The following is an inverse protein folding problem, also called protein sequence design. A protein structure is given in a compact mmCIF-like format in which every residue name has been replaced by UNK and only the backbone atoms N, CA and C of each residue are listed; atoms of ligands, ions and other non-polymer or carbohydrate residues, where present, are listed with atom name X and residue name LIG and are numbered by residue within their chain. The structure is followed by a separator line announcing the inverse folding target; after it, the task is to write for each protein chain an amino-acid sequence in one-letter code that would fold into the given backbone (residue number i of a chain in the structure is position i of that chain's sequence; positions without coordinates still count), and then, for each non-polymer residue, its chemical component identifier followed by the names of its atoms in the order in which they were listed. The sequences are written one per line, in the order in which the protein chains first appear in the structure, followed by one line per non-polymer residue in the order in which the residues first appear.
data_IF_499843250381
#
_entry.id   IF_499843250381
#
_cell.length_a   1.000
_cell.length_b   1.000
_cell.length_c   1.000
_cell.angle_alpha   90.00
_cell.angle_beta   90.00
_cell.angle_gamma   90.00
#
_symmetry.space_group_name_H-M   'P 1'
#
loop_
_entity.id
_entity.type
_entity.pdbx_description
1 polymer ?
#
# COMPACT_ATOMS: atom_id res chain seq x y z
N UNK A 1 21.43 8.90 -16.22
CA UNK A 1 20.24 7.48 -15.24
C UNK A 1 21.72 6.65 -14.95
N UNK A 2 22.44 6.20 -15.50
CA UNK A 2 23.20 4.76 -15.08
C UNK A 2 24.39 5.53 -13.82
N UNK A 3 24.52 6.98 -13.72
CA UNK A 3 25.27 7.55 -12.77
C UNK A 3 24.46 7.90 -11.45
N UNK A 4 23.59 7.77 -11.70
CA UNK A 4 22.51 7.89 -10.64
C UNK A 4 22.05 6.95 -9.92
N UNK A 5 21.81 5.56 -10.24
CA UNK A 5 21.47 4.29 -9.92
C UNK A 5 23.02 4.08 -9.05
N UNK A 6 24.03 4.23 -9.36
CA UNK A 6 25.46 3.73 -9.28
C UNK A 6 25.74 4.57 -7.33
N UNK A 7 25.58 5.94 -7.56
CA UNK A 7 25.50 6.96 -6.85
C UNK A 7 24.58 6.43 -5.28
N UNK A 8 23.32 5.79 -5.42
CA UNK A 8 22.16 5.81 -4.91
C UNK A 8 22.57 3.93 -3.96
N UNK A 9 23.65 3.46 -4.68
CA UNK A 9 23.42 2.17 -4.99
C UNK A 9 24.29 1.79 -3.26
N UNK A 10 25.20 2.21 -2.54
CA UNK A 10 25.13 2.13 -0.96
C UNK A 10 24.18 2.18 0.01
N UNK A 11 23.12 2.96 -0.37
CA UNK A 11 21.83 3.21 0.57
C UNK A 11 20.98 1.84 0.23
N UNK A 12 20.56 1.84 -1.50
CA UNK A 12 19.61 0.99 -1.40
C UNK A 12 20.34 -0.74 -1.19
N UNK A 13 21.64 -0.79 -0.85
CA UNK A 13 22.16 -2.16 -0.33
C UNK A 13 21.77 -1.92 1.00
N UNK A 14 21.58 -1.32 1.68
CA UNK A 14 21.66 -0.62 3.36
C UNK A 14 20.47 -0.95 3.94
N UNK A 15 19.30 -0.62 2.97
CA UNK A 15 18.02 -0.93 3.23
C UNK A 15 17.35 -2.07 2.59
N UNK A 16 18.16 -2.65 2.09
CA UNK A 16 17.68 -3.91 1.65
C UNK A 16 18.63 -4.83 2.69
N UNK A 17 19.70 -4.92 3.08
CA UNK A 17 20.26 -5.59 4.10
C UNK A 17 19.05 -5.25 5.42
N UNK A 18 18.80 -4.47 5.68
CA UNK A 18 18.18 -3.96 6.77
C UNK A 18 16.43 -5.12 6.76
N UNK A 19 16.15 -4.67 5.51
CA UNK A 19 14.68 -4.94 5.18
C UNK A 19 14.94 -7.05 5.52
N UNK A 20 15.68 -7.40 5.06
CA UNK A 20 16.16 -8.65 4.95
C UNK A 20 16.29 -9.50 6.35
N UNK A 21 17.18 -8.59 7.36
CA UNK A 21 17.20 -9.01 8.76
C UNK A 21 15.91 -8.70 9.61
N UNK A 22 14.97 -8.38 8.94
CA UNK A 22 13.06 -8.46 9.35
C UNK A 22 12.71 -9.82 8.66
N UNK A 23 13.12 -10.76 7.58
CA UNK A 23 12.21 -11.77 7.11
C UNK A 23 12.38 -12.90 7.85
N UNK A 24 12.26 -14.16 7.60
CA UNK A 24 11.86 -15.38 8.45
C UNK A 24 11.65 -15.56 9.54
N UNK A 25 11.93 -15.96 10.35
CA UNK A 25 11.90 -16.07 11.77
C UNK A 25 12.18 -15.05 12.82
N UNK A 26 11.09 -14.71 13.51
CA UNK A 26 10.64 -13.37 14.20
C UNK A 26 12.16 -13.31 15.70
N UNK A 27 12.66 -12.81 15.58
CA UNK A 27 13.90 -12.44 17.15
C UNK A 27 12.74 -11.49 17.94
N UNK A 28 13.14 -12.04 19.03
CA UNK A 28 13.04 -10.90 20.19
C UNK A 28 13.05 -9.39 19.44
N UNK A 29 12.15 -8.24 20.12
CA UNK A 29 12.14 -7.08 19.81
C UNK A 29 11.96 -6.72 18.28
N UNK A 30 11.31 -8.04 17.48
CA UNK A 30 11.05 -7.98 16.24
C UNK A 30 10.80 -6.48 15.56
N UNK A 31 9.12 -5.98 16.63
CA UNK A 31 8.60 -4.54 16.27
C UNK A 31 9.39 -3.43 16.28
N UNK A 32 10.77 -3.27 17.07
CA UNK A 32 11.66 -2.35 17.30
C UNK A 32 12.58 -2.48 15.66
N UNK A 33 12.81 -3.83 15.44
CA UNK A 33 13.84 -3.72 14.21
C UNK A 33 13.05 -3.48 12.73
N UNK A 34 11.86 -4.19 12.64
CA UNK A 34 10.69 -3.69 11.91
C UNK A 34 10.28 -1.87 11.36
N UNK A 35 10.35 -1.49 12.67
CA UNK A 35 10.31 0.06 12.72
C UNK A 35 11.43 0.45 12.23
N UNK A 36 12.74 -0.37 12.72
CA UNK A 36 14.03 1.07 12.29
C UNK A 36 14.12 0.63 10.17
N UNK A 37 14.11 -0.88 10.10
CA UNK A 37 14.52 -0.87 8.63
C UNK A 37 12.92 -0.50 7.77
N UNK A 38 11.99 -0.66 7.62
CA UNK A 38 10.68 0.05 7.02
C UNK A 38 11.51 1.64 7.20
N UNK A 39 11.84 2.76 8.11
CA UNK A 39 11.69 3.72 8.63
C UNK A 39 13.28 4.03 7.05
N UNK A 40 13.92 3.23 7.25
CA UNK A 40 15.00 3.68 6.26
C UNK A 40 14.49 4.02 4.83
N UNK A 41 13.16 3.36 3.87
CA UNK A 41 12.95 3.78 3.50
C UNK A 41 12.57 5.52 2.59
N UNK A 42 12.58 5.95 3.94
CA UNK A 42 12.58 7.79 4.00
C UNK A 42 13.60 8.38 3.94
N UNK A 43 15.17 7.60 3.70
CA UNK A 43 16.45 8.60 3.18
C UNK A 43 16.90 8.37 1.88
N UNK A 44 15.69 7.60 1.13
CA UNK A 44 15.48 7.55 -0.25
C UNK A 44 15.04 8.62 -1.30
N UNK A 45 14.55 9.96 -0.46
CA UNK A 45 14.36 11.37 -0.69
C UNK A 45 15.10 11.96 -1.32
N UNK A 46 17.01 11.72 -0.84
CA UNK A 46 17.75 12.28 -2.17
C UNK A 46 17.90 11.99 -3.33
N UNK A 47 17.18 10.91 -3.66
CA UNK A 47 16.97 10.46 -5.21
C UNK A 47 15.69 10.86 -5.85
N UNK A 48 15.64 12.19 -5.36
CA UNK A 48 14.15 12.99 -5.76
C UNK A 48 14.89 13.82 -7.27
N UNK A 49 14.78 13.72 -8.37
CA UNK A 49 15.51 14.33 -9.78
C UNK A 49 14.67 15.44 -9.96
N UNK A 50 13.52 15.81 -9.55
CA UNK A 50 12.10 16.72 -10.07
C UNK A 50 11.07 15.82 -10.20
N UNK A 51 10.26 16.95 -10.71
CA UNK A 51 8.81 16.75 -11.47
C UNK A 51 8.65 15.61 -11.99
N UNK A 52 7.95 14.00 -12.16
CA UNK A 52 8.28 12.92 -12.98
C UNK A 52 9.52 12.01 -12.59
N UNK A 53 10.37 11.98 -11.84
CA UNK A 53 11.26 11.19 -11.64
C UNK A 53 10.52 9.63 -11.26
N UNK A 54 8.75 9.59 -11.32
CA UNK A 54 8.40 8.88 -10.32
C UNK A 54 8.39 8.66 -8.91
N UNK A 55 8.80 9.86 -8.42
CA UNK A 55 8.62 10.34 -6.77
C UNK A 55 7.69 10.99 -6.40
N UNK A 56 7.57 10.79 -5.02
CA UNK A 56 6.33 12.35 -4.30
C UNK A 56 7.53 13.25 -4.46
N UNK A 57 7.37 14.48 -3.89
CA UNK A 57 8.26 15.16 -3.34
C UNK A 57 9.03 15.07 -2.13
N UNK A 58 10.17 15.37 -1.74
CA UNK A 58 11.34 15.19 -0.54
C UNK A 58 9.98 14.79 0.79
N UNK A 59 9.56 16.06 0.78
CA UNK A 59 8.90 15.68 2.26
C UNK A 59 7.85 15.25 2.16
N UNK A 60 7.04 14.76 1.01
CA UNK A 60 5.75 13.91 1.20
C UNK A 60 6.42 12.56 1.20
N UNK A 61 7.64 12.13 0.16
CA UNK A 61 8.67 11.19 0.75
C UNK A 61 8.77 10.51 2.07
N UNK A 62 9.26 11.42 3.09
CA UNK A 62 9.40 10.75 4.31
C UNK A 62 7.92 10.80 4.99
N UNK A 63 6.83 11.25 5.15
CA UNK A 63 5.88 11.22 5.27
C UNK A 63 4.99 10.24 5.04
N UNK A 64 5.18 9.76 3.66
CA UNK A 64 4.60 8.32 3.06
C UNK A 64 5.48 6.89 3.86
N UNK A 65 6.63 7.28 4.11
CA UNK A 65 8.05 6.47 4.15
C UNK A 65 7.67 5.99 5.59
N UNK A 66 7.31 6.28 6.51
CA UNK A 66 7.25 6.82 7.70
C UNK A 66 5.92 6.16 8.16
N UNK A 67 4.73 6.38 7.46
CA UNK A 67 3.64 5.42 7.81
C UNK A 67 4.13 4.11 8.06
N UNK A 68 4.71 3.39 7.07
CA UNK A 68 4.94 2.16 7.35
C UNK A 68 5.92 1.52 8.26
N UNK A 69 6.63 2.36 8.56
CA UNK A 69 7.39 1.66 10.27
C UNK A 69 6.83 2.61 11.08
N UNK A 70 5.63 3.32 11.37
CA UNK A 70 4.62 3.95 12.25
C UNK A 70 3.99 2.57 13.14
N UNK A 71 3.63 1.73 11.93
CA UNK A 71 2.48 0.43 12.15
C UNK A 71 3.29 -0.30 13.43
N UNK A 72 4.58 -0.26 13.02
CA UNK A 72 5.27 -1.26 14.32
C UNK A 72 6.01 -0.55 14.83
N UNK A 73 5.84 0.94 15.19
CA UNK A 73 6.69 1.34 16.01
C UNK A 73 5.29 1.34 17.19
N UNK A 74 4.22 1.83 16.40
CA UNK A 74 3.09 1.92 17.52
C UNK A 74 2.33 0.48 18.38
N UNK A 75 3.36 -0.46 17.58
CA UNK A 75 3.07 -1.53 18.68
C UNK A 75 3.99 -1.81 19.81
N UNK A 76 5.49 -1.44 19.41
CA UNK A 76 6.24 -1.18 20.50
C UNK A 76 5.21 -0.11 21.59
N UNK A 77 4.88 0.73 21.08
CA UNK A 77 4.46 1.77 22.20
C UNK A 77 3.02 1.10 23.04
N UNK A 78 2.35 0.18 22.24
CA UNK A 78 1.35 -0.43 22.99
C UNK A 78 1.89 -1.52 23.69
N UNK A 79 2.37 -2.40 23.31
CA UNK A 79 3.61 -3.26 24.12
C UNK A 79 4.01 -2.72 25.29
N UNK A 80 4.91 -2.01 25.45
CA UNK A 80 5.58 -1.16 26.45
C UNK A 80 4.99 -0.44 27.25
N UNK A 81 4.41 0.42 26.89
CA UNK A 81 3.77 1.29 27.92
C UNK A 81 3.56 1.12 29.36
N UNK A 82 3.07 0.45 29.67
CA UNK A 82 3.23 -0.06 31.13
C UNK A 82 4.24 -0.35 31.56
N UNK A 83 4.99 -1.64 31.19
CA UNK A 83 6.25 -2.23 31.12
C UNK A 83 7.62 -1.65 31.05
N UNK A 84 7.89 -0.76 30.19
CA UNK A 84 9.20 -0.02 30.33
C UNK A 84 9.17 1.19 29.84
N UNK A 85 9.71 1.98 30.33
CA UNK A 85 9.54 3.22 29.94
C UNK A 85 11.10 3.50 28.77
N UNK A 86 11.43 2.24 28.66
CA UNK A 86 12.73 2.86 27.86
C UNK A 86 12.53 2.76 26.61
N UNK A 87 11.83 1.52 26.68
CA UNK A 87 11.34 0.88 25.32
C UNK A 87 10.56 1.70 24.24
N UNK A 88 9.82 3.05 25.25
CA UNK A 88 8.41 4.02 25.25
C UNK A 88 9.14 5.52 24.49
N UNK A 89 10.25 5.50 25.03
CA UNK A 89 11.13 6.68 25.21
C UNK A 89 11.77 6.53 23.65
N UNK A 90 12.12 5.40 23.28
CA UNK A 90 13.33 4.90 21.87
C UNK A 90 12.14 4.88 21.01
N UNK A 91 10.82 4.63 20.98
CA UNK A 91 9.73 4.65 19.87
C UNK A 91 9.63 5.80 19.54
N UNK A 92 9.29 6.92 20.39
CA UNK A 92 9.38 8.36 20.72
C UNK A 92 10.61 9.07 19.68
N UNK A 93 11.49 8.52 20.59
CA UNK A 93 12.52 9.43 19.83
C UNK A 93 12.86 8.42 18.29
N UNK A 94 12.58 7.63 17.59
CA UNK A 94 12.59 7.23 16.45
C UNK A 94 11.52 8.40 15.37
N UNK A 95 10.50 8.22 16.60
CA UNK A 95 9.44 9.26 15.08
C UNK A 95 9.80 10.41 15.15
N UNK A 96 9.92 11.31 16.38
CA UNK A 96 10.57 12.26 16.65
C UNK A 96 12.01 12.35 15.13
N UNK A 97 12.74 11.58 14.99
CA UNK A 97 14.32 11.50 13.89
C UNK A 97 13.29 11.88 12.54
N UNK A 98 12.51 11.58 12.10
CA UNK A 98 11.65 11.24 10.78
C UNK A 98 10.76 12.55 11.11
N UNK A 99 9.98 12.58 11.78
CA UNK A 99 8.38 13.54 12.15
C UNK A 99 8.72 14.05 13.55
N UNK A 100 8.94 15.51 13.33
CA UNK A 100 9.40 16.63 12.74
C UNK A 100 10.94 16.60 12.06
N UNK A 101 11.76 15.71 12.72
CA UNK A 101 13.22 15.91 12.47
C UNK A 101 13.69 16.42 11.09
N UNK A 102 13.67 15.14 10.08
CA UNK A 102 13.44 14.74 9.11
C UNK A 102 12.93 15.50 7.90
N UNK A 103 11.82 15.47 8.27
CA UNK A 103 10.90 15.96 7.31
C UNK A 103 10.78 17.89 7.20
N UNK A 104 10.77 18.00 8.49
CA UNK A 104 11.26 19.74 8.77
C UNK A 104 12.80 20.37 8.41
N UNK A 105 13.37 19.44 8.31
CA UNK A 105 14.79 19.76 7.65
C UNK A 105 14.58 20.15 6.16
N UNK A 106 14.18 18.66 5.40
CA UNK A 106 13.72 18.74 4.02
C UNK A 106 12.86 19.87 3.54
N UNK A 107 12.31 20.27 4.59
CA UNK A 107 11.31 21.27 4.06
C UNK A 107 11.68 22.80 4.18
N UNK A 108 13.13 22.87 5.07
CA UNK A 108 13.82 24.00 5.02
C UNK A 108 14.40 24.60 4.18
N UNK A 109 15.28 23.31 3.80
CA UNK A 109 16.65 23.09 3.21
C UNK A 109 16.37 22.78 1.80
N UNK A 110 15.65 22.12 1.37
CA UNK A 110 15.55 20.99 0.14
C UNK A 110 14.12 21.01 -0.35
N UNK A 111 12.94 22.03 -0.37
CA UNK A 111 11.58 21.90 -0.47
C UNK A 111 11.05 21.75 -1.91
N UNK A 112 12.25 21.45 -2.95
CA UNK A 112 12.27 20.85 -4.07
C UNK A 112 13.10 19.82 -4.53
N UNK A 113 13.67 19.36 -3.45
CA UNK A 113 14.80 18.19 -3.80
C UNK A 113 16.15 18.62 -3.58
N UNK A 114 17.11 17.93 -3.55
CA UNK A 114 18.92 18.24 -3.86
C UNK A 114 18.76 18.68 -4.97
N UNK A 115 19.89 19.57 -5.12
CA UNK A 115 20.39 20.04 -6.66
C UNK A 115 21.90 19.32 -6.89
N UNK A 116 21.70 19.01 -7.88
CA UNK A 116 22.96 18.28 -8.09
C UNK A 116 23.75 18.96 -8.91
N UNK A 117 25.29 19.47 -8.63
CA UNK A 117 26.09 20.55 -9.74
C UNK A 117 26.57 19.13 -10.35
N UNK A 118 27.53 19.57 -11.31
CA UNK A 118 28.52 19.09 -12.44
C UNK A 118 30.04 18.61 -11.53
N UNK A 119 30.72 17.58 -11.60
CA UNK A 119 31.08 16.77 -10.61
C UNK A 119 32.61 17.76 -10.77
N UNK A 120 32.85 18.23 -9.65
CA UNK A 120 34.16 18.73 -9.50
C UNK A 120 34.04 20.56 -9.06
N UNK A 121 32.70 20.45 -8.93
CA UNK A 121 32.57 22.06 -8.47
C UNK A 121 31.86 22.12 -6.85
N UNK A 122 32.62 22.96 -6.40
CA UNK A 122 32.73 23.24 -4.79
C UNK A 122 31.17 23.19 -4.70
N UNK A 123 30.45 23.11 -3.60
CA UNK A 123 29.37 22.93 -3.09
C UNK A 123 28.80 24.53 -3.44
N UNK A 124 27.66 24.96 -3.61
CA UNK A 124 27.10 25.98 -4.38
C UNK A 124 27.20 26.84 -2.89
N UNK A 125 27.66 28.05 -2.28
CA UNK A 125 27.07 28.76 -1.12
C UNK A 125 25.70 28.93 -1.12
N UNK A 126 25.64 28.56 0.11
CA UNK A 126 23.67 28.68 0.23
C UNK A 126 23.29 29.48 0.30
N UNK A 127 22.17 30.38 -0.44
CA UNK A 127 21.60 31.35 -0.98
C UNK A 127 21.40 32.22 0.12
N UNK A 128 22.05 33.23 1.16
CA UNK A 128 21.87 33.71 2.09
C UNK A 128 20.63 34.32 2.58
N UNK A 129 19.57 34.07 3.42
CA UNK A 129 18.29 34.82 3.56
C UNK A 129 19.43 36.13 4.42
N UNK A 130 18.45 36.99 3.96
CA UNK A 130 18.71 38.44 4.60
C UNK A 130 18.84 37.99 6.17
N UNK A 131 19.55 39.34 6.72
CA UNK A 131 19.63 38.77 7.73
C UNK A 131 19.92 39.90 8.33
N UNK A 132 18.71 39.70 9.52
CA UNK A 132 19.27 40.19 10.93
C UNK A 132 19.08 39.46 12.26
N UNK A 133 19.58 38.88 12.73
CA UNK A 133 19.73 38.06 13.87
C UNK A 133 21.12 36.87 13.89
N UNK A 134 21.24 36.81 15.27
CA UNK A 134 22.64 36.48 15.51
C UNK A 134 22.84 34.94 15.46
N UNK A 135 24.18 33.78 15.15
CA UNK A 135 24.17 32.72 15.00
C UNK A 135 24.14 32.08 16.36
N UNK A 136 23.04 30.92 16.49
CA UNK A 136 23.63 29.95 17.40
C UNK A 136 24.45 29.10 17.98
N UNK A 137 24.81 28.48 18.79
CA UNK A 137 26.29 27.74 18.94
C UNK A 137 26.70 26.47 18.87
N UNK A 138 28.00 26.29 18.00
CA UNK A 138 28.18 25.06 17.79
C UNK A 138 27.96 23.82 18.99
N UNK A 139 27.77 22.59 18.37
CA UNK A 139 28.14 21.35 19.11
C UNK A 139 28.88 20.77 19.15
N UNK A 140 29.57 20.32 20.60
CA UNK A 140 31.09 19.83 20.19
C UNK A 140 31.10 18.38 19.54
N UNK A 141 32.02 18.24 18.99
CA UNK A 141 32.38 16.61 18.30
C UNK A 141 33.35 15.88 19.56
N UNK A 142 32.93 14.54 19.65
CA UNK A 142 33.58 13.79 20.67
C UNK A 142 33.79 12.28 19.06
N UNK A 143 34.60 11.86 19.87
CA UNK A 143 35.96 11.31 18.80
C UNK A 143 34.98 9.62 18.08
N UNK A 144 35.68 9.37 16.97
CA UNK A 144 35.64 7.80 17.00
C UNK A 144 37.01 7.12 16.59
N UNK A 145 37.03 5.60 16.97
CA UNK A 145 38.77 5.56 17.05
C UNK A 145 38.74 4.93 15.92
N UNK A 146 39.87 5.19 15.75
CA UNK A 146 40.77 4.45 14.47
C UNK A 146 41.36 2.89 14.97
N UNK A 147 41.83 2.08 14.35
CA UNK A 147 43.15 1.64 14.03
C UNK A 147 43.05 0.57 13.17
N UNK A 148 44.18 0.71 12.05
CA UNK A 148 44.28 0.54 10.97
C UNK A 148 44.97 -1.22 11.08
N UNK A 149 45.31 -2.44 10.23
CA UNK A 149 46.44 -3.05 9.85
C UNK A 149 45.75 -3.95 8.56
N UNK A 150 46.35 -3.61 7.58
CA UNK A 150 46.35 -5.29 6.51
C UNK A 150 47.68 -5.47 6.81
N UNK A 151 48.21 -6.60 6.17
CA UNK A 151 48.88 -6.58 4.69
C UNK A 151 48.36 -7.83 3.67
N UNK A 152 48.40 -6.93 2.17
CA UNK A 152 48.10 -8.42 0.98
C UNK A 152 48.76 -9.74 0.53
N UNK A 153 48.09 -10.73 0.21
CA UNK A 153 48.38 -11.47 -0.77
C UNK A 153 46.98 -11.19 -2.58
N UNK A 154 47.26 -11.05 -3.46
CA UNK A 154 47.97 -11.50 -4.60
C UNK A 154 46.57 -12.34 -5.32
N UNK A 155 45.81 -11.88 -6.27
CA UNK A 155 45.41 -12.71 -7.53
C UNK A 155 44.10 -13.44 -7.59
N UNK A 156 43.59 -13.99 -8.67
CA UNK A 156 42.68 -12.97 -9.51
C UNK A 156 41.00 -13.70 -9.20
N UNK A 157 39.95 -12.40 -9.61
CA UNK A 157 39.02 -12.43 -9.96
C UNK A 157 38.24 -13.75 -10.81
N UNK A 158 37.20 -14.65 -10.36
CA UNK A 158 36.59 -14.92 -11.02
C UNK A 158 35.00 -15.31 -10.58
N UNK A 159 34.46 -14.52 -10.89
CA UNK A 159 32.91 -14.61 -10.00
C UNK A 159 31.68 -15.45 -11.35
N UNK A 160 30.64 -15.89 -10.36
CA UNK A 160 29.29 -16.03 -10.98
C UNK A 160 29.11 -16.35 -12.28
N UNK A 161 30.15 -17.68 -12.79
CA UNK A 161 29.76 -18.15 -14.06
C UNK A 161 29.86 -19.23 -14.15
N UNK A 162 30.13 -20.21 -13.01
CA UNK A 162 30.64 -21.25 -12.09
C UNK A 162 29.28 -21.82 -12.34
N UNK A 163 28.55 -21.80 -11.75
CA UNK A 163 26.94 -22.06 -11.22
C UNK A 163 26.05 -22.22 -12.39
N UNK A 164 26.25 -21.69 -13.48
CA UNK A 164 25.52 -22.03 -14.46
C UNK A 164 25.87 -23.19 -15.54
N UNK A 165 27.40 -23.32 -15.18
CA UNK A 165 27.58 -24.36 -16.03
C UNK A 165 27.37 -26.14 -15.22
N UNK A 166 26.91 -25.88 -13.69
CA UNK A 166 26.70 -27.46 -13.17
C UNK A 166 24.94 -27.94 -13.07
N UNK A 167 24.67 -26.86 -14.05
CA UNK A 167 23.24 -27.31 -14.30
C UNK A 167 22.66 -27.91 -15.99
N UNK A 168 23.19 -27.84 -16.31
CA UNK A 168 23.52 -28.16 -18.08
C UNK A 168 24.04 -29.99 -18.26
N UNK A 169 24.80 -30.76 -17.03
CA UNK A 169 25.01 -32.32 -17.22
C UNK A 169 23.92 -33.07 -16.09
N UNK A 170 23.05 -33.75 -17.00
CA UNK A 170 21.71 -34.49 -16.65
C UNK A 170 22.90 -35.57 -15.99
N UNK A 171 22.83 -35.84 -14.47
CA UNK A 171 23.09 -36.85 -13.61
C UNK A 171 22.74 -36.76 -12.04
N UNK A 172 21.66 -37.18 -11.40
CA UNK A 172 21.33 -37.65 -10.22
C UNK A 172 20.80 -36.32 -8.99
N UNK A 173 19.84 -35.61 -9.62
CA UNK A 173 19.45 -34.76 -8.75
C UNK A 173 18.21 -35.54 -7.10
N UNK A 174 18.37 -36.58 -7.22
CA UNK A 174 17.21 -36.94 -6.67
C UNK A 174 17.68 -37.64 -5.04
N UNK A 175 18.99 -37.82 -5.42
CA UNK A 175 19.46 -39.04 -4.24
C UNK A 175 19.78 -38.52 -2.84
N UNK A 176 19.00 -37.41 -2.48
CA UNK A 176 18.95 -36.70 -1.52
C UNK A 176 17.70 -36.55 -0.70
N UNK A 177 16.36 -36.61 -1.37
CA UNK A 177 15.20 -36.43 -1.13
C UNK A 177 14.53 -37.41 -0.37
N UNK A 178 13.70 -38.00 1.28
CA UNK A 178 13.29 -38.58 1.74
C UNK A 178 12.41 -38.97 1.16
N UNK A 179 12.26 -40.50 0.51
CA UNK A 179 11.31 -40.93 0.27
C UNK A 179 9.68 -40.76 1.05
N UNK A 180 8.87 -40.40 -0.04
CA UNK A 180 7.24 -40.66 0.84
C UNK A 180 6.55 -41.62 0.74
N UNK A 181 6.73 -42.41 2.14
CA UNK A 181 5.58 -44.10 2.12
C UNK A 181 4.58 -43.76 2.39
N UNK A 182 4.14 -44.50 1.75
CA UNK A 182 2.45 -44.84 0.86
C UNK A 182 1.00 -44.30 1.83
N UNK A 183 1.60 -44.07 3.59
CA UNK A 183 0.95 -43.15 4.44
C UNK A 183 1.11 -42.28 4.52
N UNK A 184 1.41 -40.64 3.36
CA UNK A 184 1.79 -40.15 3.51
C UNK A 184 1.24 -39.64 2.39
N UNK A 185 0.38 -40.39 1.48
CA UNK A 185 -0.35 -40.33 0.75
C UNK A 185 -2.08 -40.04 0.92
N UNK A 186 -2.50 -38.70 0.43
CA UNK A 186 -3.69 -38.31 0.69
C UNK A 186 -5.18 -39.46 0.38
N UNK A 187 -4.44 -40.64 -0.25
CA UNK A 187 -5.68 -41.51 -0.56
C UNK A 187 -5.69 -42.82 0.31
N UNK A 188 -4.74 -42.89 0.90
CA UNK A 188 -4.49 -43.93 2.07
C UNK A 188 -4.82 -43.77 3.90
N UNK A 189 -5.80 -42.83 3.56
CA UNK A 189 -6.07 -42.63 5.17
C UNK A 189 -7.57 -42.99 5.37
N UNK A 190 -7.41 -43.97 6.60
CA UNK A 190 -8.56 -45.00 6.41
C UNK A 190 -9.40 -44.50 7.70
N UNK A 191 -9.34 -43.16 8.15
CA UNK A 191 -10.44 -42.64 8.62
C UNK A 191 -11.29 -41.29 8.20
N UNK A 192 -11.88 -41.80 6.97
CA UNK A 192 -13.19 -41.25 6.68
C UNK A 192 -13.83 -41.93 5.90
N UNK A 193 -14.83 -42.52 6.34
CA UNK A 193 -16.18 -43.34 6.15
C UNK A 193 -17.28 -42.30 5.85
N UNK A 194 -16.85 -41.33 4.59
CA UNK A 194 -18.15 -41.18 4.85
C UNK A 194 -19.44 -41.56 3.48
N UNK A 195 -20.24 -42.73 4.12
CA UNK A 195 -21.05 -43.42 3.98
C UNK A 195 -22.38 -42.17 4.19
N UNK A 196 -22.78 -42.01 2.94
CA UNK A 196 -23.90 -41.18 2.39
C UNK A 196 -24.89 -42.43 2.34
N UNK A 197 -25.83 -42.25 3.63
CA UNK A 197 -27.22 -43.20 3.49
C UNK A 197 -28.49 -41.87 3.54
N UNK A 198 -29.16 -42.36 2.56
CA UNK A 198 -30.31 -41.47 2.42
C UNK A 198 -31.62 -42.36 3.17
N UNK A 199 -32.44 -41.41 3.79
CA UNK A 199 -33.82 -41.63 3.88
C UNK A 199 -34.57 -40.67 4.80
N UNK A 200 -36.04 -40.51 4.67
CA UNK A 200 -36.41 -39.44 4.80
C UNK A 200 -37.31 -38.74 6.47
N UNK A 201 -37.52 -37.47 6.26
CA UNK A 201 -38.67 -36.80 6.86
C UNK A 201 -39.55 -37.49 8.41
N UNK A 202 -39.03 -36.67 9.30
CA UNK A 202 -40.39 -35.96 10.11
C UNK A 202 -39.46 -35.45 10.98
N UNK A 203 -40.60 -34.18 12.23
CA UNK A 203 -40.34 -33.05 12.32
C UNK A 203 -39.56 -32.46 13.48
N UNK A 204 -39.58 -31.35 13.17
CA UNK A 204 -38.76 -30.75 14.40
C UNK A 204 -38.78 -30.43 15.81
N UNK A 205 -37.95 -30.20 16.72
CA UNK A 205 -38.21 -28.93 17.66
C UNK A 205 -36.97 -27.63 17.61
N UNK A 206 -37.68 -26.76 17.83
CA UNK A 206 -36.76 -25.23 17.81
C UNK A 206 -35.28 -25.69 18.41
N UNK A 207 -34.08 -24.99 18.33
CA UNK A 207 -33.09 -24.49 18.73
C UNK A 207 -32.69 -23.39 18.31
N UNK A 208 -32.79 -22.30 19.31
CA UNK A 208 -32.12 -21.24 19.24
C UNK A 208 -30.66 -21.05 18.58
N UNK A 209 -30.61 -20.65 17.17
CA UNK A 209 -29.54 -20.49 16.30
C UNK A 209 -28.85 -19.40 17.06
N UNK A 210 -27.73 -19.65 18.06
CA UNK A 210 -26.41 -18.69 18.30
C UNK A 210 -25.65 -18.78 17.31
N UNK A 211 -25.85 -18.73 16.20
CA UNK A 211 -24.96 -18.27 14.96
C UNK A 211 -23.44 -17.69 15.14
N UNK A 212 -22.46 -18.48 15.64
CA UNK A 212 -21.07 -18.19 16.16
C UNK A 212 -20.32 -16.98 15.19
N UNK A 213 -20.99 -16.19 15.26
CA UNK A 213 -19.67 -14.93 13.97
C UNK A 213 -18.50 -15.36 14.15
N UNK A 214 -17.63 -15.93 13.03
CA UNK A 214 -16.27 -15.77 12.91
C UNK A 214 -16.18 -14.13 12.84
N UNK A 215 -16.14 -13.73 14.29
CA UNK A 215 -15.62 -12.16 14.03
C UNK A 215 -14.27 -12.15 14.09
N UNK A 216 -13.50 -11.63 13.13
CA UNK A 216 -12.84 -10.93 12.38
C UNK A 216 -12.56 -9.44 13.58
N UNK A 217 -11.59 -9.45 14.71
CA UNK A 217 -11.11 -8.11 15.25
C UNK A 217 -11.46 -6.99 14.29
N UNK A 218 -12.24 -6.71 14.56
CA UNK A 218 -12.25 -5.15 13.28
C UNK A 218 -11.71 -4.11 14.48
N UNK A 219 -10.92 -3.14 13.80
CA UNK A 219 -10.38 -2.34 14.74
C UNK A 219 -11.39 -1.03 14.77
N UNK A 220 -11.08 -0.61 15.48
CA UNK A 220 -11.98 0.72 16.63
C UNK A 220 -12.30 1.26 15.37
N UNK A 221 -13.47 1.58 15.36
CA UNK A 221 -14.44 2.16 14.43
C UNK A 221 -13.91 3.67 13.94
N UNK A 222 -13.86 4.74 13.40
CA UNK A 222 -13.31 5.75 13.30
C UNK A 222 -14.00 6.92 12.02
N UNK A 223 -14.72 7.76 12.30
CA UNK A 223 -14.76 8.69 11.54
C UNK A 223 -14.57 10.17 12.18
N UNK A 224 -13.71 10.88 11.24
CA UNK A 224 -12.72 12.01 12.01
C UNK A 224 -11.97 12.59 10.75
N UNK A 225 -11.70 13.91 10.97
CA UNK A 225 -10.69 14.81 10.26
C UNK A 225 -9.07 14.91 10.74
N UNK A 226 -8.76 14.09 10.32
CA UNK A 226 -6.74 14.46 10.86
C UNK A 226 -6.52 15.12 10.32
N UNK A 227 -5.33 15.60 11.00
CA UNK A 227 -4.86 17.10 10.74
C UNK A 227 -5.38 17.95 9.88
N UNK A 228 -6.76 17.99 9.73
CA UNK A 228 -7.32 19.47 9.02
C UNK A 228 -7.50 18.92 7.57
N UNK A 229 -7.06 17.63 6.89
CA UNK A 229 -6.69 17.57 5.98
C UNK A 229 -7.30 16.26 5.42
N UNK A 230 -7.07 14.91 6.08
CA UNK A 230 -7.82 13.84 5.99
C UNK A 230 -8.90 13.29 6.48
N UNK A 231 -9.89 13.23 5.88
CA UNK A 231 -11.00 12.13 6.83
C UNK A 231 -10.47 10.68 6.25
N UNK A 232 -10.81 10.44 7.53
CA UNK A 232 -10.47 8.59 8.08
C UNK A 232 -12.10 8.02 8.43
N UNK A 233 -12.46 7.65 8.00
CA UNK A 233 -13.89 6.20 7.67
C UNK A 233 -13.07 5.26 8.06
N UNK A 234 -12.88 4.23 9.12
CA UNK A 234 -12.33 2.91 9.49
C UNK A 234 -13.41 2.16 10.60
N UNK A 235 -13.31 1.13 9.55
CA UNK A 235 -13.62 0.00 10.51
C UNK A 235 -14.89 -0.04 11.01
N UNK A 236 -15.98 0.58 10.39
CA UNK A 236 -17.52 0.69 10.03
C UNK A 236 -18.04 -0.44 9.81
N UNK A 237 -19.17 -0.91 10.72
CA UNK A 237 -19.53 -2.33 10.51
C UNK A 237 -21.32 -2.01 10.67
N UNK A 238 -22.24 -1.98 9.56
CA UNK A 238 -24.01 -1.96 9.88
C UNK A 238 -24.08 -0.89 9.80
N UNK A 239 -23.16 0.07 9.42
CA UNK A 239 -23.61 1.84 9.44
C UNK A 239 -24.14 2.31 8.01
N UNK A 240 -25.31 2.81 7.95
CA UNK A 240 -26.04 3.03 6.63
C UNK A 240 -26.50 4.27 7.07
N UNK A 241 -25.52 5.18 8.17
CA UNK A 241 -25.71 6.70 8.02
C UNK A 241 -24.93 7.66 7.97
N UNK A 242 -23.71 7.34 7.80
CA UNK A 242 -22.65 7.82 8.19
C UNK A 242 -22.22 8.80 7.10
N UNK A 243 -22.26 9.81 7.10
CA UNK A 243 -21.89 11.24 6.41
C UNK A 243 -20.59 12.48 7.00
N UNK A 244 -20.56 12.94 6.10
CA UNK A 244 -19.32 13.92 5.90
C UNK A 244 -19.66 15.16 4.88
N UNK A 245 -20.39 16.32 5.63
CA UNK A 245 -21.05 18.01 5.61
C UNK A 245 -20.30 18.62 5.31
N UNK A 246 -19.42 18.64 6.22
CA UNK A 246 -18.23 19.71 5.89
C UNK A 246 -16.45 19.06 4.68
N UNK A 247 -17.28 19.41 3.54
CA UNK A 247 -16.15 18.86 2.75
C UNK A 247 -15.31 20.44 2.14
N UNK A 248 -14.24 19.98 2.17
CA UNK A 248 -12.98 20.96 1.09
C UNK A 248 -12.63 20.28 0.63
N UNK A 249 -12.55 21.34 -0.45
CA UNK A 249 -12.03 20.49 -1.99
C UNK A 249 -10.26 20.22 -1.73
N UNK A 250 -10.05 20.86 -1.06
CA UNK A 250 -8.28 20.40 -1.15
C UNK A 250 -8.28 18.95 -0.14
N UNK A 251 -8.94 18.47 0.84
CA UNK A 251 -9.24 17.56 1.75
C UNK A 251 -8.98 16.29 0.84
N UNK A 252 -8.77 15.07 1.50
CA UNK A 252 -8.83 13.95 0.71
C UNK A 252 -9.65 13.13 1.76
N UNK A 253 -10.36 11.87 1.37
CA UNK A 253 -11.17 10.96 2.38
C UNK A 253 -10.46 9.76 1.97
N UNK A 254 -10.28 8.77 2.65
CA UNK A 254 -9.79 7.33 2.78
C UNK A 254 -10.58 6.67 3.97
N UNK A 255 -11.36 5.66 3.09
CA UNK A 255 -12.14 4.69 3.44
C UNK A 255 -11.61 3.40 3.97
N UNK A 256 -11.35 2.41 4.86
CA UNK A 256 -10.46 1.15 5.54
C UNK A 256 -11.30 0.50 6.19
N UNK A 257 -11.81 -0.89 5.66
CA UNK A 257 -12.05 -1.95 6.12
C UNK A 257 -13.39 -1.71 6.36
N UNK A 258 -14.51 -1.13 6.11
CA UNK A 258 -15.63 -0.74 6.24
C UNK A 258 -16.44 -2.30 5.72
N UNK A 259 -17.61 -2.44 6.78
CA UNK A 259 -18.26 -3.77 6.12
C UNK A 259 -20.07 -3.26 6.04
N UNK A 260 -20.78 -3.60 5.53
CA UNK A 260 -21.77 -3.57 5.14
C UNK A 260 -22.59 -2.13 5.58
N UNK A 261 -21.94 -1.33 5.33
CA UNK A 261 -22.58 0.10 5.52
C UNK A 261 -22.53 1.19 4.17
N UNK A 262 -22.61 1.95 4.95
CA UNK A 262 -22.98 3.43 3.67
C UNK A 262 -22.28 4.81 4.18
N UNK A 263 -21.95 5.06 3.22
CA UNK A 263 -21.16 6.71 3.28
C UNK A 263 -21.60 7.60 2.40
N UNK A 264 -21.86 8.78 3.09
CA UNK A 264 -22.44 9.92 2.21
C UNK A 264 -21.64 10.99 2.23
N UNK A 265 -21.05 11.62 0.96
CA UNK A 265 -19.80 12.87 1.36
C UNK A 265 -20.32 13.91 0.72
N UNK A 266 -21.41 14.93 1.47
CA UNK A 266 -22.08 15.95 0.93
C UNK A 266 -21.61 16.99 -0.08
N UNK A 267 -20.14 16.89 -0.74
CA UNK A 267 -19.42 18.22 -0.88
C UNK A 267 -18.66 17.77 -2.28
N UNK A 268 -17.83 18.95 -1.98
CA UNK A 268 -16.85 18.40 -3.19
C UNK A 268 -15.56 18.58 -2.19
N UNK A 269 -14.30 17.49 -2.72
CA UNK A 269 -13.32 16.80 -1.87
C UNK A 269 -12.06 16.75 -3.05
N UNK A 270 -11.08 16.82 -2.99
CA UNK A 270 -9.93 16.26 -3.31
C UNK A 270 -9.86 14.99 -4.37
N UNK A 271 -9.72 14.03 -3.30
CA UNK A 271 -9.59 12.71 -3.92
C UNK A 271 -10.50 11.55 -2.70
N UNK A 272 -10.99 10.30 -3.03
CA UNK A 272 -11.79 9.80 -2.23
C UNK A 272 -11.08 8.09 -2.74
N UNK A 273 -10.64 7.16 -1.62
CA UNK A 273 -10.07 5.83 -2.15
C UNK A 273 -10.62 4.89 -0.68
N UNK A 274 -11.18 4.09 -1.46
CA UNK A 274 -12.62 3.03 -0.46
C UNK A 274 -11.43 1.77 -0.90
N UNK A 275 -10.89 1.05 0.86
CA UNK A 275 -9.51 -0.04 0.58
C UNK A 275 -10.34 -1.00 1.16
N UNK A 276 -9.92 -2.09 0.97
CA UNK A 276 -10.76 -2.92 1.80
C UNK A 276 -12.10 -3.40 2.50
N UNK A 277 -12.94 -2.95 1.86
CA UNK A 277 -14.27 -2.02 2.27
C UNK A 277 -15.17 -3.86 1.61
N UNK A 278 -16.50 -4.47 2.26
CA UNK A 278 -17.34 -5.30 2.10
C UNK A 278 -18.07 -4.98 2.19
N UNK A 279 -19.55 -5.19 0.78
CA UNK A 279 -20.73 -4.86 0.51
C UNK A 279 -20.39 -3.30 1.50
N UNK A 280 -20.36 -2.41 0.83
CA UNK A 280 -19.99 -0.75 0.78
C UNK A 280 -20.58 -0.46 -0.14
N UNK A 281 -21.42 0.60 0.63
CA UNK A 281 -22.11 1.80 -0.48
C UNK A 281 -21.70 3.14 -0.07
N UNK A 282 -21.42 3.67 -1.18
CA UNK A 282 -20.64 5.69 -1.24
C UNK A 282 -21.41 6.35 -2.33
N UNK A 283 -22.04 6.82 -1.90
CA UNK A 283 -22.76 8.07 -2.44
C UNK A 283 -21.44 9.87 -2.20
N UNK A 284 -21.63 10.38 -3.30
CA UNK A 284 -20.49 11.81 -3.39
C UNK A 284 -21.21 12.42 -4.45
N UNK A 285 -20.54 13.90 -3.98
CA UNK A 285 -21.14 14.49 -5.23
C UNK A 285 -19.54 14.97 -5.88
N UNK A 286 -18.55 15.52 -5.52
CA UNK A 286 -17.22 15.63 -6.73
C UNK A 286 -16.47 15.51 -5.79
N UNK A 287 -15.18 15.30 -6.96
CA UNK A 287 -14.12 14.54 -6.46
C UNK A 287 -13.11 15.52 -7.55
N UNK A 288 -12.02 16.43 -7.15
CA UNK A 288 -11.10 17.56 -8.09
C UNK A 288 -10.48 16.33 -9.09
N UNK A 289 -9.40 15.38 -8.24
CA UNK A 289 -8.81 14.13 -9.02
C UNK A 289 -9.39 12.90 -9.13
N UNK A 290 -9.44 12.48 -8.10
CA UNK A 290 -9.80 11.01 -8.65
C UNK A 290 -10.39 10.04 -7.66
N UNK A 291 -11.62 9.39 -7.73
CA UNK A 291 -12.16 8.38 -7.19
C UNK A 291 -11.26 7.01 -7.15
N UNK A 292 -11.31 6.37 -5.97
CA UNK A 292 -10.54 4.92 -6.23
C UNK A 292 -10.92 3.64 -5.15
N UNK A 293 -11.28 2.43 -5.36
CA UNK A 293 -11.76 1.63 -4.96
C UNK A 293 -10.78 0.42 -5.21
N UNK A 294 -10.05 -0.20 -4.21
CA UNK A 294 -9.15 -0.81 -3.57
C UNK A 294 -9.35 -1.55 -3.16
N UNK A 295 -8.85 -3.23 -3.58
CA UNK A 295 -9.11 -4.16 -2.65
C UNK A 295 -10.33 -4.37 -1.93
N UNK A 296 -11.87 -4.41 -2.92
CA UNK A 296 -12.66 -4.39 -2.06
C UNK A 296 -13.51 -5.70 -2.23
N UNK A 297 -14.73 -5.69 -2.15
CA UNK A 297 -15.67 -7.07 -2.47
C UNK A 297 -17.15 -6.58 -2.62
N UNK A 298 -18.16 -6.29 -3.27
CA UNK A 298 -19.46 -5.77 -3.42
C UNK A 298 -19.47 -4.38 -2.97
N UNK A 299 -19.27 -3.15 -3.87
CA UNK A 299 -18.69 -1.68 -3.40
C UNK A 299 -19.96 -1.13 -4.22
N UNK A 300 -20.98 -0.69 -3.68
CA UNK A 300 -21.62 0.37 -4.76
C UNK A 300 -21.37 2.14 -4.76
N UNK A 301 -20.92 2.38 -6.00
CA UNK A 301 -20.61 3.71 -5.86
C UNK A 301 -21.29 4.81 -6.70
N UNK A 302 -22.02 5.54 -6.09
CA UNK A 302 -23.01 6.56 -6.82
C UNK A 302 -22.03 8.27 -6.89
N UNK A 303 -21.99 8.83 -8.35
CA UNK A 303 -21.55 9.82 -8.27
C UNK A 303 -22.24 11.06 -8.50
N UNK A 304 -22.61 11.89 -7.47
CA UNK A 304 -23.69 12.91 -7.86
C UNK A 304 -23.41 14.26 -8.40
N UNK A 305 -22.18 14.36 -8.77
CA UNK A 305 -21.22 15.66 -9.99
C UNK A 305 -20.37 15.06 -10.02
N UNK A 306 -19.16 15.53 -10.34
CA UNK A 306 -18.08 15.39 -10.92
C UNK A 306 -16.78 14.25 -10.48
N UNK A 307 -16.67 13.29 -11.54
CA UNK A 307 -15.42 12.55 -11.06
C UNK A 307 -14.18 12.25 -12.40
N UNK A 308 -13.27 13.18 -12.67
CA UNK A 308 -12.71 12.97 -13.84
C UNK A 308 -11.65 11.83 -14.02
N UNK A 309 -11.85 11.54 -12.68
CA UNK A 309 -10.95 9.43 -13.34
C UNK A 309 -11.57 8.98 -12.12
N UNK A 310 -12.02 7.52 -12.85
CA UNK A 310 -12.10 7.01 -11.57
C UNK A 310 -11.42 5.43 -11.68
N UNK A 311 -11.06 4.64 -10.78
CA UNK A 311 -9.72 3.37 -11.12
C UNK A 311 -10.67 2.55 -9.95
N UNK A 312 -10.88 1.27 -10.78
CA UNK A 312 -11.15 -0.27 -9.73
C UNK A 312 -9.57 -0.91 -9.82
N UNK A 313 -9.58 -1.28 -8.70
CA UNK A 313 -7.80 -2.17 -8.76
C UNK A 313 -8.50 -2.97 -7.38
N UNK A 314 -7.99 -4.21 -7.61
CA UNK A 314 -8.23 -5.89 -6.97
C UNK A 314 -9.58 -5.78 -6.29
N UNK A 315 -10.53 -5.57 -6.83
CA UNK A 315 -12.07 -5.19 -6.76
C UNK A 315 -12.68 -6.88 -7.36
N UNK A 316 -13.70 -7.30 -6.63
CA UNK A 316 -14.89 -8.32 -6.93
C UNK A 316 -16.26 -7.66 -6.67
N UNK A 317 -17.06 -7.09 -7.78
CA UNK A 317 -18.45 -6.80 -7.58
C UNK A 317 -18.14 -5.41 -7.39
N UNK A 318 -18.07 -4.04 -8.46
CA UNK A 318 -18.59 -3.01 -8.42
C UNK A 318 -19.40 -2.61 -9.03
N UNK A 319 -20.38 -1.92 -8.85
CA UNK A 319 -21.58 -1.44 -9.16
C UNK A 319 -21.11 0.55 -9.09
N UNK A 320 -21.35 1.27 -10.25
CA UNK A 320 -20.67 2.41 -10.59
C UNK A 320 -22.17 3.19 -11.28
N UNK A 321 -23.02 3.88 -10.39
CA UNK A 321 -23.85 4.86 -10.96
C UNK A 321 -23.10 5.99 -11.19
N UNK A 322 -23.05 6.66 -13.04
CA UNK A 322 -22.73 7.85 -13.04
C UNK A 322 -24.38 8.90 -12.98
N UNK A 323 -24.19 9.76 -12.94
CA UNK A 323 -25.18 11.06 -13.65
C UNK A 323 -24.12 11.62 -14.84
N UNK A 324 -25.21 12.51 -15.57
CA UNK A 324 -24.81 13.11 -16.83
C UNK A 324 -23.40 14.16 -16.54
N UNK A 325 -23.15 14.55 -15.87
CA UNK A 325 -22.14 15.75 -15.50
C UNK A 325 -20.70 14.61 -15.47
N UNK A 326 -20.98 13.13 -14.88
CA UNK A 326 -19.83 11.95 -14.96
C UNK A 326 -19.77 11.40 -16.09
N UNK A 327 -20.00 11.39 -16.94
CA UNK A 327 -20.12 10.14 -18.47
C UNK A 327 -18.54 10.41 -18.61
N UNK A 328 -17.99 11.61 -18.51
CA UNK A 328 -16.86 11.80 -19.22
C UNK A 328 -15.64 11.49 -18.34
N UNK A 329 -16.36 10.25 -16.88
CA UNK A 329 -14.94 10.32 -16.71
C UNK A 329 -13.99 9.20 -17.05
N UNK A 330 -12.73 9.44 -17.36
CA UNK A 330 -12.04 8.09 -17.15
C UNK A 330 -12.07 6.87 -16.68
N UNK A 331 -12.40 5.57 -16.83
CA UNK A 331 -12.46 4.42 -15.62
C UNK A 331 -11.18 3.88 -16.45
N UNK A 332 -10.60 3.55 -15.06
CA UNK A 332 -9.86 2.61 -15.05
C UNK A 332 -9.82 1.13 -14.52
N UNK A 333 -9.38 0.22 -14.79
CA UNK A 333 -9.56 -0.92 -14.03
C UNK A 333 -8.51 -2.08 -14.25
N UNK A 334 -7.76 -2.61 -12.95
CA UNK A 334 -7.06 -3.57 -12.91
C UNK A 334 -7.31 -4.98 -11.63
N UNK A 335 -7.00 -6.13 -12.03
CA UNK A 335 -7.35 -7.29 -11.36
C UNK A 335 -8.31 -7.39 -10.72
N UNK A 336 -9.67 -6.68 -11.63
CA UNK A 336 -11.26 -6.36 -11.14
C UNK A 336 -11.77 -7.46 -11.90
N UNK A 337 -13.00 -7.86 -11.22
CA UNK A 337 -14.15 -8.63 -11.96
C UNK A 337 -15.53 -8.13 -11.38
N UNK A 338 -16.66 -8.30 -11.94
CA UNK A 338 -18.07 -7.88 -11.65
C UNK A 338 -18.13 -6.44 -11.83
N UNK A 339 -17.65 -6.00 -12.79
CA UNK A 339 -17.76 -4.33 -12.59
C UNK A 339 -18.98 -3.94 -13.81
N UNK A 340 -20.08 -2.55 -13.23
CA UNK A 340 -20.50 -2.81 -14.30
C UNK A 340 -20.65 -1.18 -13.73
N UNK A 341 -20.92 -0.10 -15.12
CA UNK A 341 -21.09 1.41 -14.99
C UNK A 341 -22.82 1.42 -15.56
N UNK A 342 -23.84 2.16 -14.38
CA UNK A 342 -24.79 2.40 -14.54
C UNK A 342 -25.20 3.48 -15.20
N UNK A 343 -25.30 4.26 -16.12
CA UNK A 343 -25.87 5.14 -17.22
C UNK A 343 -27.26 5.62 -16.59
N UNK A 344 -27.95 7.00 -16.49
CA UNK A 344 -29.20 7.61 -16.45
C UNK A 344 -29.26 7.30 -17.64
N UNK A 345 -30.49 7.11 -18.07
CA UNK A 345 -31.61 6.44 -19.03
C UNK A 345 -31.88 7.87 -19.68
N UNK A 346 -32.09 7.80 -20.54
CA UNK A 346 -32.97 9.28 -21.73
C UNK A 346 -34.06 9.22 -21.50
N UNK A 347 -34.74 7.87 -21.58
CA UNK A 347 -35.84 7.76 -22.08
C UNK A 347 -36.89 7.70 -20.79
N UNK A 348 -36.34 7.49 -19.23
CA UNK A 348 -37.23 6.71 -18.64
C UNK A 348 -36.37 7.50 -17.17
N UNK A 349 -37.02 8.64 -16.48
CA UNK A 349 -36.76 9.29 -15.27
C UNK A 349 -36.42 8.41 -14.17
N UNK A 350 -35.13 8.17 -13.44
CA UNK A 350 -34.66 7.08 -12.67
C UNK A 350 -34.53 6.19 -12.91
N UNK A 351 -34.11 5.78 -14.18
CA UNK A 351 -33.82 4.37 -14.41
C UNK A 351 -32.11 4.44 -14.79
N UNK A 352 -31.32 3.09 -15.06
CA UNK A 352 -30.39 2.90 -15.38
C UNK A 352 -29.87 2.23 -16.17
N UNK A 353 -29.10 2.51 -17.47
CA UNK A 353 -28.90 1.18 -18.17
C UNK A 353 -27.51 0.74 -18.13
N UNK A 354 -27.59 -0.51 -17.34
CA UNK A 354 -26.10 -1.42 -16.78
C UNK A 354 -24.91 -1.96 -18.24
N UNK A 355 -24.21 -1.18 -17.91
CA UNK A 355 -23.27 -1.30 -18.94
C UNK A 355 -21.95 -2.44 -18.39
N UNK A 356 -21.33 -3.74 -18.46
CA UNK A 356 -20.64 -4.28 -17.80
C UNK A 356 -19.61 -3.92 -18.88
N UNK A 357 -18.63 -3.65 -17.76
CA UNK A 357 -17.25 -3.50 -18.07
C UNK A 357 -16.18 -5.03 -18.46
N UNK A 358 -15.41 -4.78 -19.87
CA UNK A 358 -14.24 -5.92 -19.92
C UNK A 358 -13.03 -6.35 -18.72
N UNK A 359 -13.22 -7.36 -18.61
CA UNK A 359 -12.32 -8.08 -17.58
C UNK A 359 -11.58 -8.78 -18.32
N UNK A 360 -11.63 -9.61 -19.58
CA UNK A 360 -10.78 -10.82 -19.94
C UNK A 360 -10.06 -9.84 -21.41
N UNK A 361 -9.26 -10.10 -21.77
CA UNK A 361 -8.43 -9.58 -22.69
C UNK A 361 -7.75 -10.79 -23.32
N UNK A 362 -8.17 -10.39 -25.19
CA UNK A 362 -7.35 -10.90 -26.01
C UNK A 362 -5.89 -10.61 -26.41
N UNK A 363 -4.83 -11.00 -26.46
CA UNK A 363 -3.11 -10.37 -26.94
C UNK A 363 -3.03 -11.31 -28.02
N UNK A 364 -2.63 -11.16 -29.38
CA UNK A 364 -2.00 -11.51 -30.52
C UNK A 364 -0.74 -10.96 -31.15
N UNK A 365 -0.09 -11.76 -31.13
CA UNK A 365 0.85 -10.95 -32.33
C UNK A 365 0.77 -10.78 -34.11
N UNK A 366 1.08 -9.63 -34.30
CA UNK A 366 0.84 -9.47 -35.42
C UNK A 366 2.05 -8.33 -35.87
N UNK A 367 2.28 -8.20 -36.94
CA UNK A 367 3.22 -7.39 -37.80
C UNK A 367 4.50 -6.73 -36.41
N UNK A 368 4.82 -7.66 -35.74
CA UNK A 368 6.27 -7.50 -34.98
C UNK A 368 5.32 -6.77 -33.69
N UNK A 369 4.73 -6.75 -33.54
CA UNK A 369 3.79 -6.05 -31.98
C UNK A 369 2.71 -6.51 -31.20
N UNK A 370 2.86 -7.05 -30.08
CA UNK A 370 1.28 -7.32 -29.58
C UNK A 370 0.09 -6.52 -29.37
N UNK A 371 -1.13 -6.64 -29.90
CA UNK A 371 -2.40 -6.11 -29.92
C UNK A 371 -3.16 -6.82 -28.79
N UNK A 372 -3.92 -5.81 -28.16
CA UNK A 372 -4.57 -6.15 -26.67
C UNK A 372 -6.58 -6.05 -27.56
N UNK A 373 -6.66 -6.51 -27.60
CA UNK A 373 -8.93 -5.95 -27.42
C UNK A 373 -9.57 -6.73 -26.17
N UNK A 374 -10.29 -6.17 -25.67
CA UNK A 374 -11.13 -6.50 -24.40
C UNK A 374 -12.19 -8.33 -25.70
N UNK A 375 -12.37 -9.09 -24.72
CA UNK A 375 -13.25 -10.05 -25.23
C UNK A 375 -14.49 -9.73 -25.34
N UNK A 376 -15.17 -9.64 -26.42
CA UNK A 376 -16.58 -9.57 -26.33
C UNK A 376 -17.54 -11.36 -26.28
N UNK A 377 -18.04 -11.55 -25.55
CA UNK A 377 -18.77 -12.79 -25.54
C UNK A 377 -20.42 -12.20 -25.97
N UNK A 378 -21.20 -12.82 -27.22
CA UNK A 378 -21.92 -12.77 -28.12
C UNK A 378 -23.02 -13.00 -26.75
N UNK A 379 -23.60 -12.42 -26.04
CA UNK A 379 -24.59 -12.27 -24.73
C UNK A 379 -24.52 -11.31 -23.55
N UNK A 380 -24.16 -10.03 -24.00
CA UNK A 380 -24.54 -9.05 -23.12
C UNK A 380 -25.33 -7.76 -24.50
#
# INVERSE_FOLDING_TARGET
MAKAQDFLKPLNDTIAKATAMTEGRRPDYFNHMKSVADSLHALAWVAFLGKGCGMSFPTAHVEESWQMAEFYNNKVLVEYKNKDADHVEWAKALKELYTPGLRDYIKKYYPLGPVWGPAGCAPPKAAAPAAKGPPPPAAPSAPLFSTDKSPKSSQPKQGMSAVFQEIGGGKDVTSGLRKVTDDMKAKNRADRSGVVTSSAAAPAPAKTSRAGTFGSKTGTPKLELQMGRKWVVENQVGRKDLAIDECDSKQSIYVFGCKDSVLQVNGKVNNITVDKCTKFGIVFKDVVAAFEVVNCNGVEVQCQGTAPTISIDNTAGCQLYLNKESLAASITSAKSSEMNVLVPSDETDGDWVEHPLPQQYIHFFQDGQFTTSPVSHSGA
#
